data_IF_342930455460
#
_entry.id   IF_342930455460
#
_cell.length_a   1.000
_cell.length_b   1.000
_cell.length_c   1.000
_cell.angle_alpha   90.00
_cell.angle_beta   90.00
_cell.angle_gamma   90.00
#
_symmetry.space_group_name_H-M   'P 1'
#
loop_
_entity.id
_entity.type
_entity.pdbx_description
1 polymer ?
#
# COMPACT_ATOMS: atom_id res chain seq x y z
N UNK A 1 9.78 6.79 -14.71
CA UNK A 1 10.37 7.22 -14.45
C UNK A 1 11.08 8.41 -14.69
N UNK A 2 11.82 9.67 -13.88
CA UNK A 2 12.16 10.86 -13.97
C UNK A 2 10.43 11.33 -14.73
N UNK A 3 9.66 11.36 -14.13
CA UNK A 3 8.84 12.50 -14.57
C UNK A 3 8.28 13.48 -13.15
N UNK A 4 9.12 13.40 -12.32
CA UNK A 4 9.65 14.65 -11.07
C UNK A 4 8.63 14.01 -9.86
N UNK A 5 8.14 12.98 -9.78
CA UNK A 5 7.56 12.18 -8.12
C UNK A 5 8.45 12.82 -6.84
N UNK A 6 9.58 11.68 -7.28
CA UNK A 6 10.55 12.39 -5.97
C UNK A 6 10.42 13.67 -5.62
N UNK A 7 10.73 14.51 -6.65
CA UNK A 7 10.46 15.79 -6.44
C UNK A 7 9.84 16.53 -5.85
N UNK A 8 8.90 16.28 -6.17
CA UNK A 8 7.31 16.70 -5.50
C UNK A 8 7.46 16.09 -4.04
N UNK A 9 7.66 15.36 -3.89
CA UNK A 9 7.81 14.41 -2.41
C UNK A 9 8.97 15.45 -2.03
N UNK A 10 9.99 15.38 -2.41
CA UNK A 10 10.70 16.29 -1.15
C UNK A 10 10.51 18.00 -1.42
N UNK A 11 9.91 18.31 -2.39
CA UNK A 11 9.37 19.77 -1.91
C UNK A 11 8.31 20.00 -1.23
N UNK A 12 7.54 18.76 -1.05
CA UNK A 12 6.02 18.54 -0.20
C UNK A 12 6.89 18.59 1.16
N UNK A 13 7.94 17.90 1.48
CA UNK A 13 8.72 17.34 2.95
C UNK A 13 9.22 18.73 3.11
N UNK A 14 9.57 19.47 2.28
CA UNK A 14 10.10 20.95 2.53
C UNK A 14 11.43 20.66 2.58
N UNK A 15 12.33 19.64 1.72
CA UNK A 15 13.54 19.73 1.67
C UNK A 15 14.28 20.34 0.41
N UNK A 16 13.38 20.46 -0.99
CA UNK A 16 13.15 21.29 -1.52
C UNK A 16 12.95 22.36 -2.38
N UNK A 17 13.30 23.75 -2.37
CA UNK A 17 12.14 24.60 -2.82
C UNK A 17 11.55 24.54 -3.88
N UNK A 18 10.17 24.71 -4.04
CA UNK A 18 9.46 25.35 -4.79
C UNK A 18 10.16 26.47 -6.46
N UNK A 19 10.15 25.56 -7.56
CA UNK A 19 10.52 27.09 -8.48
C UNK A 19 9.86 27.66 -8.41
N UNK A 20 8.07 27.38 -8.58
CA UNK A 20 7.26 28.31 -8.55
C UNK A 20 6.08 27.77 -7.56
N UNK A 21 5.14 28.50 -7.52
CA UNK A 21 3.96 28.07 -6.07
C UNK A 21 4.35 27.65 -4.70
N UNK A 22 3.82 27.70 -3.71
CA UNK A 22 3.92 27.31 -2.31
C UNK A 22 3.44 26.10 -2.04
N UNK A 23 4.21 25.44 -0.73
CA UNK A 23 3.33 24.76 -0.41
C UNK A 23 2.98 25.64 1.11
N UNK A 24 1.85 25.22 1.49
CA UNK A 24 1.26 25.56 3.14
C UNK A 24 0.98 24.05 3.54
N UNK A 25 1.50 23.95 4.85
CA UNK A 25 0.80 22.97 5.81
C UNK A 25 0.81 23.75 6.61
N UNK A 26 -0.63 22.69 7.20
CA UNK A 26 -1.39 23.35 8.25
C UNK A 26 -0.70 23.06 9.77
N UNK A 27 -1.24 24.13 10.54
CA UNK A 27 0.16 24.02 11.82
C UNK A 27 0.15 23.02 12.74
N UNK A 28 -1.02 21.72 12.21
CA UNK A 28 -0.87 20.63 13.22
C UNK A 28 -0.58 19.04 12.20
N UNK A 29 -0.02 20.07 11.06
CA UNK A 29 0.70 18.94 9.81
C UNK A 29 1.73 18.46 10.57
N UNK A 30 2.59 16.92 10.99
CA UNK A 30 3.53 16.45 11.34
C UNK A 30 3.76 15.09 10.18
N UNK A 31 4.74 15.41 9.50
CA UNK A 31 5.24 14.75 8.23
C UNK A 31 6.39 13.74 9.56
N UNK A 32 6.27 12.29 8.15
CA UNK A 32 7.04 11.36 8.72
C UNK A 32 7.88 11.47 7.31
N UNK A 33 8.80 11.07 6.93
CA UNK A 33 9.48 11.15 5.80
C UNK A 33 9.92 9.49 5.96
N UNK A 34 9.77 9.03 4.63
CA UNK A 34 10.54 7.52 4.52
C UNK A 34 11.09 7.39 2.88
N UNK A 35 12.57 7.68 2.79
CA UNK A 35 13.52 7.69 1.63
C UNK A 35 14.67 6.66 1.96
N UNK A 36 14.62 5.44 0.86
CA UNK A 36 15.30 4.49 0.91
C UNK A 36 16.70 4.90 0.90
N UNK A 37 17.44 6.15 0.61
CA UNK A 37 18.51 6.66 0.37
C UNK A 37 19.38 7.40 1.85
N UNK A 38 18.31 7.80 2.65
CA UNK A 38 18.27 8.33 4.04
C UNK A 38 17.75 7.88 5.40
N UNK A 39 17.30 6.39 5.20
CA UNK A 39 17.31 5.76 6.27
C UNK A 39 18.64 5.95 7.54
N UNK A 40 18.28 7.09 8.29
CA UNK A 40 19.97 7.32 9.67
C UNK A 40 19.57 5.91 10.08
N UNK A 41 20.08 4.88 10.30
CA UNK A 41 19.80 4.42 11.64
C UNK A 41 20.89 4.02 12.18
N UNK A 42 21.15 3.72 13.59
CA UNK A 42 22.81 4.31 13.73
C UNK A 42 23.27 2.43 13.72
N UNK A 43 24.34 2.27 13.10
CA UNK A 43 24.68 0.91 12.90
C UNK A 43 25.29 0.04 13.97
N UNK A 44 25.76 0.82 14.99
CA UNK A 44 26.47 0.67 16.08
C UNK A 44 25.01 0.36 17.43
N UNK A 45 23.97 0.39 17.32
CA UNK A 45 22.58 0.07 18.19
C UNK A 45 22.25 -1.34 17.90
N UNK A 46 21.66 -1.54 19.12
CA UNK A 46 20.84 -2.62 18.52
C UNK A 46 19.34 -2.15 18.14
N UNK A 47 18.32 -2.89 17.62
CA UNK A 47 17.34 -2.70 16.89
C UNK A 47 16.31 -1.89 18.00
N UNK A 48 16.55 -2.95 19.57
CA UNK A 48 15.90 -1.82 20.73
C UNK A 48 15.87 -0.49 21.00
N UNK A 49 17.91 -0.28 20.86
CA UNK A 49 18.27 0.09 21.42
C UNK A 49 17.68 1.84 20.60
N UNK A 50 18.08 1.41 19.04
CA UNK A 50 17.45 2.30 18.30
C UNK A 50 16.47 2.92 18.20
N UNK A 51 15.44 2.19 18.41
CA UNK A 51 13.88 3.02 19.22
C UNK A 51 13.63 3.24 20.61
N UNK A 52 14.66 2.51 21.18
CA UNK A 52 14.62 3.38 22.67
C UNK A 52 14.71 4.65 23.22
N UNK A 53 15.94 4.69 22.22
CA UNK A 53 16.42 6.46 22.34
C UNK A 53 16.03 7.10 21.93
N UNK A 54 15.17 7.12 20.93
CA UNK A 54 14.70 7.45 19.77
C UNK A 54 13.15 8.29 20.92
N UNK A 55 12.47 7.16 21.41
CA UNK A 55 11.05 7.52 22.20
C UNK A 55 11.60 7.03 23.95
N UNK A 56 12.86 7.42 24.81
CA UNK A 56 12.55 7.49 25.99
C UNK A 56 11.96 6.72 26.59
N UNK A 57 10.65 7.47 26.32
CA UNK A 57 9.02 7.85 27.08
C UNK A 57 8.31 6.40 26.86
N UNK A 58 8.70 5.80 26.19
CA UNK A 58 8.32 4.58 25.90
C UNK A 58 8.64 3.30 26.26
N UNK A 59 6.97 2.58 26.63
CA UNK A 59 7.30 1.62 27.48
C UNK A 59 8.47 0.16 26.78
N UNK A 60 9.07 -0.03 27.51
CA UNK A 60 9.32 -1.47 26.63
C UNK A 60 9.17 -2.52 26.08
N UNK A 61 7.62 -2.69 26.84
CA UNK A 61 6.76 -3.60 26.44
C UNK A 61 6.01 -3.14 24.93
N UNK A 62 5.76 -1.50 24.53
CA UNK A 62 5.11 -0.74 23.19
C UNK A 62 6.24 -1.38 22.70
N UNK A 63 7.68 -0.65 22.88
CA UNK A 63 8.46 -1.32 21.72
C UNK A 63 8.49 -2.50 21.18
N UNK A 64 8.75 -3.53 21.99
CA UNK A 64 8.65 -5.39 22.06
C UNK A 64 7.01 -5.05 20.56
N UNK A 65 6.26 -4.55 21.30
CA UNK A 65 5.09 -5.20 20.76
C UNK A 65 5.04 -4.84 18.83
N UNK A 66 5.61 -3.23 19.07
CA UNK A 66 5.70 -2.58 18.07
C UNK A 66 6.51 -3.63 16.98
N UNK A 67 8.05 -3.58 17.29
CA UNK A 67 8.97 -4.61 16.52
C UNK A 67 8.21 -5.99 16.36
N UNK A 68 7.51 -6.73 17.37
CA UNK A 68 7.22 -7.80 16.91
C UNK A 68 5.73 -8.17 15.85
N UNK A 69 5.17 -6.30 15.59
CA UNK A 69 4.21 -6.50 14.03
C UNK A 69 5.32 -6.27 13.26
N UNK A 70 6.26 -5.96 13.10
CA UNK A 70 7.41 -6.14 12.19
C UNK A 70 8.54 -7.11 12.19
N UNK A 71 8.34 -8.44 12.37
CA UNK A 71 8.96 -9.82 12.74
C UNK A 71 10.27 -9.70 13.49
N UNK A 72 9.91 -8.71 14.34
CA UNK A 72 11.21 -8.75 15.54
C UNK A 72 10.94 -9.43 16.23
N UNK A 73 11.25 -10.47 16.92
CA UNK A 73 10.56 -11.34 17.63
C UNK A 73 11.53 -12.14 18.97
N UNK A 74 11.28 -11.98 20.15
CA UNK A 74 12.28 -12.63 21.10
C UNK A 74 13.36 -12.23 21.25
N UNK A 75 14.79 -12.59 20.45
CA UNK A 75 16.10 -12.21 20.72
C UNK A 75 16.62 -11.34 19.83
N UNK A 76 15.66 -11.61 18.61
CA UNK A 76 16.05 -10.81 17.66
C UNK A 76 16.21 -9.02 17.51
N UNK A 77 15.25 -8.81 18.69
CA UNK A 77 15.42 -6.83 18.98
C UNK A 77 16.64 -6.73 19.77
N UNK A 78 17.56 -7.67 19.97
CA UNK A 78 18.90 -7.40 20.32
C UNK A 78 19.88 -7.40 19.15
N UNK A 79 19.58 -7.80 18.61
CA UNK A 79 20.44 -7.75 17.14
C UNK A 79 20.83 -6.26 16.62
N UNK A 80 22.08 -6.31 16.08
CA UNK A 80 22.62 -5.04 15.81
C UNK A 80 22.49 -4.87 14.64
N UNK A 81 22.11 -3.05 14.49
CA UNK A 81 21.90 -2.76 12.85
C UNK A 81 22.20 -3.17 12.01
N UNK A 82 23.40 -2.77 12.00
CA UNK A 82 24.66 -3.42 11.25
C UNK A 82 24.72 -4.66 10.79
N UNK A 83 24.15 -5.75 11.05
CA UNK A 83 24.26 -7.16 11.02
C UNK A 83 22.90 -7.56 10.50
N UNK A 84 21.98 -6.84 10.62
CA UNK A 84 20.87 -6.99 9.54
C UNK A 84 21.30 -6.91 8.08
N UNK A 85 20.20 -7.71 7.26
CA UNK A 85 20.05 -7.43 5.50
C UNK A 85 19.33 -6.19 5.36
N UNK A 86 19.60 -5.69 4.30
CA UNK A 86 18.95 -4.79 3.59
C UNK A 86 17.07 -4.64 4.29
N UNK A 87 16.82 -5.64 3.70
CA UNK A 87 14.97 -5.70 3.59
C UNK A 87 15.22 -5.37 5.68
N UNK A 88 15.92 -6.31 6.68
CA UNK A 88 15.80 -5.99 8.15
C UNK A 88 15.85 -4.61 8.13
N UNK A 89 16.50 -3.96 7.82
CA UNK A 89 16.86 -2.80 7.80
C UNK A 89 15.50 -1.71 7.86
N UNK A 90 15.01 -2.32 6.60
CA UNK A 90 13.57 -1.32 6.12
C UNK A 90 12.52 -1.63 6.78
N UNK A 91 12.58 -2.58 7.86
CA UNK A 91 11.42 -3.46 8.36
C UNK A 91 11.67 -2.49 9.78
N UNK A 92 13.28 -1.92 10.09
CA UNK A 92 13.22 -1.02 11.28
C UNK A 92 12.89 0.28 11.24
N UNK A 93 13.45 0.78 9.90
CA UNK A 93 13.16 1.84 9.69
C UNK A 93 11.49 2.50 10.09
N UNK A 94 10.52 1.43 9.16
CA UNK A 94 9.39 1.09 8.48
C UNK A 94 9.06 1.30 10.17
N UNK A 95 9.71 0.60 11.21
CA UNK A 95 8.68 0.41 12.75
C UNK A 95 8.81 1.89 13.24
N UNK A 96 10.48 2.42 13.50
CA UNK A 96 10.54 3.46 13.43
C UNK A 96 9.56 4.74 13.00
N UNK A 97 9.39 4.53 11.89
CA UNK A 97 8.24 6.06 11.28
C UNK A 97 7.36 5.47 11.88
N UNK A 98 6.47 4.06 12.37
CA UNK A 98 5.18 4.30 12.39
C UNK A 98 4.65 4.42 14.42
N UNK A 99 6.44 4.92 14.89
CA UNK A 99 6.07 4.79 16.25
C UNK A 99 6.40 6.67 16.46
N UNK A 100 6.62 7.20 15.04
CA UNK A 100 6.58 8.66 15.31
C UNK A 100 5.00 9.57 15.36
N UNK A 101 5.20 10.80 16.23
CA UNK A 101 3.80 11.46 16.37
C UNK A 101 3.35 12.40 14.68
N UNK A 102 3.85 11.55 13.59
CA UNK A 102 3.75 11.58 12.23
C UNK A 102 2.09 11.34 12.00
N UNK A 103 1.41 12.76 11.73
CA UNK A 103 0.09 12.36 11.09
C UNK A 103 0.23 12.74 9.29
N UNK A 104 1.50 12.84 8.69
CA UNK A 104 1.12 12.49 7.38
C UNK A 104 2.66 11.95 7.03
N UNK A 105 2.34 10.48 6.37
CA UNK A 105 3.45 9.86 5.52
C UNK A 105 3.91 9.94 4.63
N UNK A 106 5.07 10.31 4.06
CA UNK A 106 5.74 10.39 2.39
C UNK A 106 6.76 9.13 2.38
N UNK A 107 6.10 8.59 1.22
CA UNK A 107 7.11 7.23 1.08
C UNK A 107 7.45 7.19 0.03
N UNK A 108 8.52 7.26 -0.36
CA UNK A 108 8.81 7.17 -1.84
C UNK A 108 9.48 6.05 -1.71
N UNK A 109 8.68 5.39 -2.63
CA UNK A 109 9.27 3.48 -3.38
C UNK A 109 9.68 2.70 -2.20
N UNK A 110 8.48 2.70 -1.33
CA UNK A 110 8.84 2.03 0.25
C UNK A 110 8.67 0.98 -0.12
N UNK A 111 8.42 -0.25 -0.75
CA UNK A 111 8.72 -1.25 -1.64
C UNK A 111 9.98 -1.57 -2.26
N UNK A 112 10.66 -1.13 -2.22
CA UNK A 112 11.84 -1.24 -3.36
C UNK A 112 12.48 -2.01 -2.16
N UNK A 113 13.48 -3.64 -2.82
CA UNK A 113 14.10 -4.14 -2.09
C UNK A 113 13.79 -4.94 -0.54
N UNK A 114 12.37 -4.17 -0.54
CA UNK A 114 11.54 -5.52 0.87
C UNK A 114 11.19 -6.95 -0.14
N UNK A 115 11.45 -8.21 0.78
CA UNK A 115 10.65 -9.16 0.59
C UNK A 115 9.57 -9.10 0.40
N UNK A 116 8.69 -10.56 0.10
CA UNK A 116 6.97 -10.56 0.10
C UNK A 116 6.60 -10.40 1.66
N UNK A 117 7.27 -10.79 2.41
CA UNK A 117 6.84 -11.02 3.85
C UNK A 117 6.91 -8.95 4.27
N UNK A 118 7.76 -8.74 3.64
CA UNK A 118 7.97 -7.68 4.54
C UNK A 118 7.58 -6.54 4.27
N UNK A 119 6.47 -6.95 2.54
CA UNK A 119 6.05 -5.87 1.66
C UNK A 119 4.17 -5.98 2.79
N UNK A 120 4.08 -7.40 2.96
CA UNK A 120 2.59 -7.62 3.54
C UNK A 120 2.96 -6.77 4.91
N UNK A 121 3.79 -6.48 5.86
CA UNK A 121 3.63 -6.31 6.60
C UNK A 121 3.63 -4.78 6.67
N UNK A 122 4.19 -4.01 5.67
CA UNK A 122 4.23 -2.89 5.13
C UNK A 122 2.64 -2.16 4.79
N UNK A 123 2.19 -3.41 4.31
CA UNK A 123 0.46 -3.15 3.27
C UNK A 123 -0.37 -2.76 5.03
N UNK A 124 0.10 -3.98 5.78
CA UNK A 124 -1.11 -4.38 6.70
C UNK A 124 -0.70 -3.06 8.21
N UNK A 125 0.87 -2.58 8.05
CA UNK A 125 0.72 -1.28 9.09
C UNK A 125 0.20 0.25 8.63
N UNK A 126 0.12 0.44 6.87
CA UNK A 126 -0.22 1.07 6.27
C UNK A 126 -1.63 1.28 6.21
N UNK A 127 -2.48 0.49 6.02
CA UNK A 127 -3.94 0.17 6.35
C UNK A 127 -4.30 0.25 7.19
N UNK A 128 -4.12 -0.19 8.57
CA UNK A 128 -3.86 0.18 10.10
C UNK A 128 -3.92 1.70 10.94
N UNK A 129 -2.94 2.69 9.68
CA UNK A 129 -2.56 4.13 10.33
C UNK A 129 -3.69 4.91 9.92
N UNK A 130 -3.95 6.03 10.96
CA UNK A 130 -4.99 6.74 10.98
C UNK A 130 -4.56 8.34 10.73
N UNK A 131 -3.69 8.41 9.92
CA UNK A 131 -3.33 9.42 9.20
C UNK A 131 -3.60 9.02 7.80
N UNK A 132 -2.83 10.37 7.13
CA UNK A 132 -2.71 10.51 5.54
C UNK A 132 -1.49 10.26 5.08
N UNK A 133 -1.61 9.07 4.04
CA UNK A 133 -0.06 8.43 3.71
C UNK A 133 -0.23 9.18 2.35
N UNK A 134 0.76 9.41 1.67
CA UNK A 134 1.06 9.78 0.07
C UNK A 134 2.19 8.98 0.01
N UNK A 135 2.21 8.08 -1.00
CA UNK A 135 3.68 7.77 -1.14
C UNK A 135 3.81 7.22 -2.81
N UNK A 136 4.54 6.91 -3.66
CA UNK A 136 5.28 6.28 -4.96
C UNK A 136 5.61 5.61 -4.74
N UNK A 137 5.13 4.47 -5.51
CA UNK A 137 5.71 3.09 -6.05
C UNK A 137 4.80 2.90 -7.29
N UNK A 138 6.50 1.69 -7.88
CA UNK A 138 5.79 1.08 -9.15
C UNK A 138 5.31 -0.65 -9.02
N UNK A 139 4.95 -0.76 -7.62
CA UNK A 139 4.22 -1.92 -7.80
C UNK A 139 2.69 -1.96 -7.53
N UNK A 140 2.25 -2.66 -8.68
CA UNK A 140 0.47 -2.31 -8.66
C UNK A 140 0.00 -2.82 -8.05
N UNK A 141 0.48 -3.96 -7.16
CA UNK A 141 -0.40 -4.54 -6.31
C UNK A 141 -0.28 -3.80 -4.88
N UNK A 142 0.85 -3.41 -4.29
CA UNK A 142 0.83 -2.54 -3.18
C UNK A 142 0.09 -1.26 -3.29
N UNK A 143 -0.18 -0.61 -4.35
CA UNK A 143 -0.61 0.71 -4.71
C UNK A 143 -2.26 -0.26 -4.98
N UNK A 144 -3.03 -0.96 -5.15
CA UNK A 144 -4.27 -1.58 -5.20
C UNK A 144 -4.73 -2.10 -4.32
N UNK A 145 -3.82 -2.53 -2.95
CA UNK A 145 -3.55 -2.48 -1.79
C UNK A 145 -4.05 -1.47 -0.70
N UNK A 146 -3.34 -0.80 -0.91
CA UNK A 146 -3.36 0.63 0.04
C UNK A 146 -3.79 1.60 -0.52
N UNK A 147 -3.75 2.08 -1.45
CA UNK A 147 -4.33 3.60 -2.25
C UNK A 147 -6.14 3.62 -2.09
N UNK A 148 -6.52 4.35 -1.49
CA UNK A 148 -7.48 5.28 -1.84
C UNK A 148 -7.90 6.09 -2.63
N UNK A 149 -7.03 6.62 -3.04
CA UNK A 149 -7.10 7.49 -4.04
C UNK A 149 -5.63 7.46 -4.77
N UNK A 150 -5.53 7.90 -6.31
CA UNK A 150 -4.77 8.04 -7.14
C UNK A 150 -4.39 9.02 -7.92
N UNK A 151 -3.32 10.18 -7.88
CA UNK A 151 -2.67 11.15 -8.73
C UNK A 151 -2.10 10.61 -9.61
N UNK A 152 -2.35 11.51 -11.05
CA UNK A 152 -1.51 10.64 -11.82
C UNK A 152 -0.60 12.43 -12.39
N UNK A 153 0.73 11.86 -12.22
CA UNK A 153 1.26 13.04 -12.76
C UNK A 153 1.48 13.04 -14.28
N UNK A 154 1.25 13.75 -14.76
CA UNK A 154 1.39 13.90 -16.76
C UNK A 154 1.87 15.82 -17.01
N UNK A 155 2.46 15.57 -18.11
CA UNK A 155 2.95 16.69 -19.15
C UNK A 155 1.84 17.81 -18.94
N UNK A 156 0.40 17.52 -19.08
CA UNK A 156 -0.56 17.86 -19.19
C UNK A 156 -1.45 18.60 -17.31
N UNK A 157 -0.71 18.01 -16.47
CA UNK A 157 -1.13 18.10 -15.08
C UNK A 157 -1.09 17.02 -14.05
N UNK A 158 -1.72 17.24 -13.50
CA UNK A 158 -2.34 16.39 -12.29
C UNK A 158 -3.79 15.96 -12.38
N UNK A 159 -4.25 14.73 -12.73
CA UNK A 159 -5.26 14.19 -12.70
C UNK A 159 -5.89 13.63 -11.48
N UNK A 160 -6.77 13.20 -11.35
CA UNK A 160 -7.37 12.65 -9.65
C UNK A 160 -8.38 11.49 -9.54
N UNK A 161 -7.99 10.41 -9.49
CA UNK A 161 -8.83 9.39 -9.64
C UNK A 161 -9.25 8.52 -7.84
N UNK A 162 -10.43 9.02 -7.79
CA UNK A 162 -10.97 8.96 -6.52
C UNK A 162 -11.50 6.97 -6.16
N UNK A 163 -10.27 6.09 -5.72
CA UNK A 163 -10.08 4.79 -6.30
C UNK A 163 -8.57 3.98 -6.13
N UNK A 164 -8.63 3.07 -6.25
CA UNK A 164 -7.78 2.34 -6.19
C UNK A 164 -7.18 1.90 -7.77
N UNK A 165 -6.04 1.08 -7.88
CA UNK A 165 -5.45 0.91 -9.07
C UNK A 165 -6.06 0.37 -9.97
N UNK A 166 -6.88 -0.27 -9.30
CA UNK A 166 -8.04 -0.74 -10.92
C UNK A 166 -9.01 0.00 -11.15
N UNK A 167 -9.39 0.50 -10.24
CA UNK A 167 -10.65 2.05 -10.41
C UNK A 167 -9.83 3.05 -11.88
N UNK A 168 -8.57 3.33 -11.30
CA UNK A 168 -7.83 4.24 -12.27
C UNK A 168 -7.82 3.95 -13.54
N UNK A 169 -7.13 1.94 -13.76
CA UNK A 169 -7.32 1.38 -14.79
C UNK A 169 -8.05 1.22 -15.71
N UNK A 170 -9.44 1.16 -15.15
CA UNK A 170 -10.84 1.32 -15.47
C UNK A 170 -11.26 2.38 -16.17
N UNK A 171 -10.73 3.43 -15.58
CA UNK A 171 -10.88 4.45 -15.97
C UNK A 171 -10.21 5.36 -17.28
N UNK A 172 -8.96 4.94 -17.90
CA UNK A 172 -8.37 5.02 -18.66
C UNK A 172 -8.67 4.31 -19.52
N UNK A 173 -9.17 3.42 -19.16
CA UNK A 173 -9.90 2.47 -20.84
C UNK A 173 -10.82 2.31 -21.36
N UNK A 174 -11.81 3.34 -20.11
CA UNK A 174 -13.24 4.27 -20.73
C UNK A 174 -12.87 5.72 -20.34
N UNK A 175 -12.66 6.82 -20.89
CA UNK A 175 -12.34 8.16 -20.50
C UNK A 175 -13.89 8.90 -20.97
N UNK A 176 -14.66 8.20 -21.69
CA UNK A 176 -15.81 8.65 -21.90
C UNK A 176 -17.00 8.71 -20.93
N UNK A 177 -16.59 8.08 -19.59
CA UNK A 177 -17.32 8.18 -18.70
C UNK A 177 -17.25 9.15 -17.25
N UNK A 178 -16.27 10.33 -17.85
CA UNK A 178 -15.52 11.41 -16.92
C UNK A 178 -16.32 12.74 -16.68
N UNK A 179 -17.59 12.69 -17.57
CA UNK A 179 -18.06 14.09 -17.22
C UNK A 179 -19.15 14.07 -16.30
N UNK A 180 -19.06 13.90 -15.14
CA UNK A 180 -20.00 14.17 -14.47
C UNK A 180 -19.50 14.18 -12.91
N UNK A 181 -18.00 14.91 -12.23
CA UNK A 181 -17.97 15.35 -11.11
C UNK A 181 -17.17 16.60 -10.89
N UNK A 182 -16.79 17.60 -11.36
CA UNK A 182 -16.22 18.56 -11.44
C UNK A 182 -17.07 19.57 -10.33
N UNK A 183 -16.94 20.09 -9.56
CA UNK A 183 -17.22 20.87 -8.31
C UNK A 183 -16.36 22.00 -8.37
N UNK A 184 -17.15 22.66 -9.65
CA UNK A 184 -17.38 24.48 -9.28
C UNK A 184 -18.67 24.54 -8.23
N UNK A 185 -17.86 25.67 -7.23
CA UNK A 185 -18.93 26.45 -6.53
C UNK A 185 -19.46 27.11 -7.38
N UNK A 186 -20.83 27.39 -7.21
CA UNK A 186 -21.49 28.67 -7.47
C UNK A 186 -22.92 28.38 -7.99
N UNK A 187 -23.85 29.02 -6.92
CA UNK A 187 -24.99 29.34 -7.12
C UNK A 187 -26.17 29.11 -7.86
N UNK A 188 -27.57 29.09 -7.12
CA UNK A 188 -28.64 28.40 -7.73
C UNK A 188 -29.68 29.14 -8.40
N UNK A 189 -30.24 28.22 -9.14
CA UNK A 189 -31.91 28.63 -9.99
C UNK A 189 -32.19 27.41 -10.26
N UNK A 190 -33.47 27.03 -9.78
CA UNK A 190 -34.84 25.75 -9.79
C UNK A 190 -35.03 26.23 -10.97
N UNK A 191 -35.47 25.42 -11.81
CA UNK A 191 -36.96 25.01 -12.43
C UNK A 191 -36.39 23.39 -12.90
N UNK A 192 -37.62 22.92 -12.63
CA UNK A 192 -38.20 21.63 -13.00
C UNK A 192 -37.82 20.84 -14.95
N UNK A 193 -37.81 19.79 -14.60
CA UNK A 193 -38.39 18.99 -15.64
C UNK A 193 -37.93 17.18 -15.39
N UNK A 194 -38.52 16.81 -14.75
CA UNK A 194 -38.76 15.18 -14.31
C UNK A 194 -38.95 14.55 -16.03
N UNK A 195 -38.23 13.44 -16.25
CA UNK A 195 -38.87 12.78 -17.37
C UNK A 195 -37.90 11.85 -18.49
N UNK A 196 -36.27 11.50 -17.65
CA UNK A 196 -35.68 9.96 -18.56
C UNK A 196 -34.84 9.65 -17.86
N UNK A 197 -34.91 9.65 -16.67
CA UNK A 197 -34.26 8.99 -15.72
C UNK A 197 -33.83 7.51 -16.11
N UNK A 198 -35.30 6.67 -15.56
CA UNK A 198 -35.26 5.72 -15.27
C UNK A 198 -34.76 4.55 -16.45
N UNK A 199 -34.60 4.81 -17.82
CA UNK A 199 -33.87 3.54 -18.48
C UNK A 199 -32.92 3.78 -18.53
N UNK A 200 -31.86 4.32 -18.23
CA UNK A 200 -30.59 4.22 -18.54
C UNK A 200 -30.33 3.46 -16.81
N UNK A 201 -30.64 3.83 -15.94
CA UNK A 201 -30.48 3.14 -14.34
C UNK A 201 -30.80 1.88 -14.99
N UNK A 202 -31.67 1.00 -15.32
CA UNK A 202 -32.21 -0.29 -15.58
C UNK A 202 -31.11 -0.62 -16.23
N UNK A 203 -30.46 -0.36 -17.67
CA UNK A 203 -29.36 -0.94 -18.08
C UNK A 203 -28.00 -1.04 -17.68
N UNK A 204 -27.64 -0.14 -16.73
CA UNK A 204 -26.60 0.06 -15.99
C UNK A 204 -26.37 -1.36 -14.39
N UNK A 205 -27.56 -1.53 -14.25
CA UNK A 205 -28.29 -2.29 -13.03
C UNK A 205 -27.54 -3.59 -13.97
N UNK A 206 -28.36 -4.15 -14.92
CA UNK A 206 -28.64 -5.49 -15.76
C UNK A 206 -27.11 -5.58 -16.27
N UNK A 207 -26.00 -4.31 -16.55
CA UNK A 207 -24.68 -4.86 -17.02
C UNK A 207 -24.13 -5.11 -15.74
N UNK A 208 -24.12 -4.63 -14.75
CA UNK A 208 -23.13 -4.51 -13.27
C UNK A 208 -23.97 -6.19 -12.71
N UNK A 209 -24.89 -6.31 -12.43
CA UNK A 209 -25.46 -7.82 -12.71
C UNK A 209 -24.93 -8.80 -13.65
N UNK A 210 -24.71 -8.72 -14.77
CA UNK A 210 -24.17 -9.71 -15.34
C UNK A 210 -22.29 -9.69 -15.03
N UNK A 211 -21.68 -8.88 -14.75
CA UNK A 211 -20.53 -8.48 -14.44
C UNK A 211 -20.29 -9.26 -13.18
N UNK A 212 -21.23 -9.21 -12.08
CA UNK A 212 -21.18 -9.62 -10.85
C UNK A 212 -21.24 -11.29 -10.93
N UNK A 213 -21.96 -11.66 -11.79
CA UNK A 213 -22.56 -13.04 -11.95
C UNK A 213 -21.08 -13.48 -12.66
N UNK A 214 -20.26 -13.35 -13.99
CA UNK A 214 -19.68 -13.42 -14.58
C UNK A 214 -18.01 -13.60 -13.36
N UNK A 215 -18.16 -12.74 -12.54
CA UNK A 215 -16.66 -12.68 -11.42
C UNK A 215 -17.14 -13.61 -10.45
N UNK A 216 -18.45 -14.09 -9.80
CA UNK A 216 -18.60 -14.88 -9.33
C UNK A 216 -18.58 -16.49 -9.61
N UNK A 217 -18.66 -16.76 -10.98
CA UNK A 217 -18.98 -17.85 -11.47
C UNK A 217 -17.16 -18.40 -12.06
N UNK A 218 -16.35 -17.22 -11.90
CA UNK A 218 -15.24 -17.20 -12.44
C UNK A 218 -14.15 -17.37 -11.01
N UNK A 219 -14.88 -17.16 -9.76
CA UNK A 219 -14.60 -17.26 -8.85
C UNK A 219 -14.45 -18.79 -8.09
N UNK A 220 -15.62 -19.29 -8.24
CA UNK A 220 -16.42 -20.97 -8.29
C UNK A 220 -15.64 -21.69 -8.99
N UNK A 221 -15.24 -21.13 -10.09
CA UNK A 221 -13.96 -22.06 -10.78
C UNK A 221 -12.97 -22.19 -10.42
N UNK A 222 -12.36 -21.12 -10.17
CA UNK A 222 -11.44 -20.70 -9.23
C UNK A 222 -10.75 -21.41 -7.97
N UNK A 223 -12.34 -21.60 -7.60
CA UNK A 223 -12.21 -22.77 -6.35
C UNK A 223 -12.36 -24.04 -6.53
N UNK A 224 -13.10 -24.41 -7.51
CA UNK A 224 -13.37 -26.11 -7.42
C UNK A 224 -11.66 -25.93 -8.01
N UNK A 225 -11.00 -25.56 -8.91
CA UNK A 225 -9.61 -25.99 -9.25
C UNK A 225 -8.72 -25.79 -7.89
N UNK A 226 -8.53 -25.40 -7.36
CA UNK A 226 -7.92 -25.05 -5.90
C UNK A 226 -8.37 -26.71 -5.14
N UNK A 227 -9.56 -26.60 -5.12
CA UNK A 227 -10.04 -27.78 -4.20
C UNK A 227 -9.33 -29.29 -4.89
N UNK A 228 -9.39 -29.08 -6.70
CA UNK A 228 -9.13 -30.35 -7.69
C UNK A 228 -7.57 -30.69 -7.42
N UNK A 229 -6.55 -29.40 -7.11
CA UNK A 229 -5.14 -29.61 -6.86
C UNK A 229 -5.07 -30.21 -5.59
N UNK A 230 -5.62 -29.49 -3.98
CA UNK A 230 -5.35 -30.24 -3.02
C UNK A 230 -5.97 -31.86 -2.56
N UNK A 231 -6.56 -31.66 -3.30
CA UNK A 231 -6.76 -33.65 -3.55
C UNK A 231 -6.31 -34.15 -4.12
N UNK A 232 -5.65 -33.54 -5.36
CA UNK A 232 -4.09 -34.10 -5.76
C UNK A 232 -3.11 -34.25 -4.98
N UNK A 233 -2.89 -33.11 -4.10
CA UNK A 233 -1.37 -32.90 -3.44
C UNK A 233 -1.66 -34.27 -1.97
N UNK A 234 -2.70 -33.92 -1.85
CA UNK A 234 -3.08 -35.37 -0.65
C UNK A 234 -2.78 -36.99 -1.29
N UNK A 235 -3.36 -37.30 -2.18
CA UNK A 235 -3.15 -38.30 -2.51
C UNK A 235 -1.27 -38.48 -3.36
N UNK A 236 -0.94 -37.70 -3.76
CA UNK A 236 0.30 -37.27 -3.87
C UNK A 236 1.36 -37.61 -1.98
N UNK A 237 0.88 -36.84 -1.43
CA UNK A 237 1.53 -37.40 -0.34
C UNK A 237 1.44 -38.91 0.56
N UNK A 238 0.10 -39.12 0.24
CA UNK A 238 -0.23 -40.65 0.31
C UNK A 238 0.44 -41.43 -0.13
N UNK A 239 0.53 -41.40 -1.41
CA UNK A 239 1.48 -42.14 -2.18
C UNK A 239 2.90 -42.37 -1.84
N UNK A 240 3.66 -40.80 -1.40
CA UNK A 240 5.29 -40.74 -0.84
C UNK A 240 5.17 -41.13 0.43
N UNK A 241 3.94 -41.39 1.40
CA UNK A 241 4.41 -42.36 2.53
C UNK A 241 3.96 -43.94 2.66
N UNK A 242 3.99 -44.47 1.44
CA UNK A 242 3.87 -45.89 1.07
C UNK A 242 5.71 -46.68 0.59
N UNK A 243 6.10 -46.94 2.09
CA UNK A 243 7.36 -48.05 2.05
C UNK A 243 7.68 -48.23 0.84
N UNK A 244 6.77 -49.19 -0.28
CA UNK A 244 7.22 -49.78 -1.49
C UNK A 244 8.13 -48.65 -2.78
N UNK A 245 7.40 -47.02 -1.85
CA UNK A 245 8.30 -45.93 -3.14
C UNK A 245 9.82 -45.41 -2.79
N UNK A 246 10.07 -45.88 -1.90
CA UNK A 246 11.48 -45.58 -1.48
C UNK A 246 12.33 -46.67 -1.72
N UNK A 247 11.85 -47.88 -2.04
CA UNK A 247 12.71 -48.78 -2.64
C UNK A 247 12.83 -49.19 -3.72
N UNK A 248 12.61 -48.52 -4.68
CA UNK A 248 12.41 -48.76 -6.38
C UNK A 248 13.76 -48.06 -6.37
N UNK A 249 15.12 -47.39 -6.15
CA UNK A 249 16.24 -46.45 -6.70
C UNK A 249 17.05 -48.23 -7.24
N UNK A 250 17.05 -48.17 -8.01
CA UNK A 250 18.16 -48.95 -9.17
C UNK A 250 18.84 -48.25 -9.83
#
# INVERSE_FOLDING_TARGET
NGTGKTTILKIINQVIPADKGLVHLGSNVHIGYYDQEHQVLDMNKTIFDEISDTWPSMTHTRIRNVLAAFLFTGDDVFKYIRDLSGGERGRVSLAKLMLSDANLLILDEPTNHLDIMSREILENALRSYSGTVLFVSHDRYFINQVATRILELSENGLANYNGNYDYYVEKQLNPSATESSGESVASETVTTETVSTAKMDYKQQKELQAKERKRKNQLKKTMERIDAIDARLKELDELLVQEDVYTNVS
#
